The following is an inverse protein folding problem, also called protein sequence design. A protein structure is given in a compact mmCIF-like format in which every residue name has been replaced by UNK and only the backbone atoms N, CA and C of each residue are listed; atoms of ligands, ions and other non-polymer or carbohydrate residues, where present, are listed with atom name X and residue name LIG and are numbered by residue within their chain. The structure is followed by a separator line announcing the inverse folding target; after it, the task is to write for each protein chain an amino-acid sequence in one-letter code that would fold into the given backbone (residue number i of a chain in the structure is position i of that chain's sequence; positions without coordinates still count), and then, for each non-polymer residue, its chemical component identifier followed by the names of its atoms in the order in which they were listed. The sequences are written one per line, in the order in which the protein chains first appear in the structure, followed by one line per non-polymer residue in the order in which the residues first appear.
data_IF_394657165027
#
_entry.id   IF_394657165027
#
_cell.length_a   1.000
_cell.length_b   1.000
_cell.length_c   1.000
_cell.angle_alpha   90.00
_cell.angle_beta   90.00
_cell.angle_gamma   90.00
#
_symmetry.space_group_name_H-M   'P 1'
#
loop_
_entity.id
_entity.type
_entity.pdbx_description
1 polymer ?
#
# COMPACT_ATOMS: atom_id res chain seq x y z
N UNK A 1 -44.63 -21.66 36.86
CA UNK A 1 -43.75 -20.55 36.55
C UNK A 1 -42.18 -20.59 36.89
N UNK A 2 -41.30 -19.81 36.06
CA UNK A 2 -39.85 -19.89 36.67
C UNK A 2 -38.90 -20.92 35.82
N UNK A 3 -38.90 -20.78 34.10
CA UNK A 3 -37.87 -21.96 34.02
C UNK A 3 -37.26 -20.67 32.41
N UNK A 4 -37.29 -19.38 33.13
CA UNK A 4 -36.94 -17.73 32.63
C UNK A 4 -36.23 -16.97 33.27
N UNK A 5 -35.29 -17.51 34.06
CA UNK A 5 -34.52 -16.65 34.92
C UNK A 5 -32.76 -17.22 34.61
N UNK A 6 -32.37 -17.67 33.74
CA UNK A 6 -30.78 -18.70 33.51
C UNK A 6 -30.10 -18.09 32.05
N UNK A 7 -30.71 -17.04 31.70
CA UNK A 7 -30.31 -16.37 30.22
C UNK A 7 -30.08 -15.23 30.19
N UNK A 8 -29.35 -14.31 31.17
CA UNK A 8 -28.93 -12.89 31.01
C UNK A 8 -27.75 -12.47 31.24
N UNK A 9 -26.87 -13.93 31.52
CA UNK A 9 -25.34 -13.47 31.45
C UNK A 9 -24.84 -13.70 30.19
N UNK A 10 -25.09 -13.72 28.88
CA UNK A 10 -24.64 -14.05 27.62
C UNK A 10 -24.89 -13.10 26.46
N UNK A 11 -25.32 -12.03 26.49
CA UNK A 11 -25.68 -10.92 25.73
C UNK A 11 -24.36 -10.13 25.96
N UNK A 12 -23.26 -10.35 25.08
CA UNK A 12 -22.44 -9.18 24.85
C UNK A 12 -22.68 -8.42 24.67
N UNK A 13 -22.15 -7.25 25.70
CA UNK A 13 -22.44 -5.87 25.72
C UNK A 13 -22.59 -5.20 24.49
N UNK A 14 -23.62 -4.41 24.07
CA UNK A 14 -23.67 -3.35 23.10
C UNK A 14 -22.63 -2.44 22.61
N UNK A 15 -21.62 -2.42 23.60
CA UNK A 15 -20.22 -1.31 23.54
C UNK A 15 -19.51 -2.09 22.63
N UNK A 16 -19.33 -2.96 22.39
CA UNK A 16 -18.41 -3.81 21.85
C UNK A 16 -18.25 -3.38 20.05
N UNK A 17 -19.36 -3.04 19.77
CA UNK A 17 -19.40 -2.61 18.42
C UNK A 17 -18.92 -0.89 18.15
N UNK A 18 -18.99 -0.42 18.90
CA UNK A 18 -18.83 1.00 18.38
C UNK A 18 -16.83 1.20 18.86
N UNK A 19 -16.37 1.16 17.64
CA UNK A 19 -15.19 1.22 17.05
C UNK A 19 -14.32 0.04 16.07
N UNK A 20 -15.12 -0.04 15.17
CA UNK A 20 -14.27 -0.53 13.85
C UNK A 20 -15.09 -0.04 12.83
N UNK A 21 -14.28 1.09 12.34
CA UNK A 21 -14.63 1.50 11.25
C UNK A 21 -14.04 0.96 10.08
N UNK A 22 -14.92 -0.06 9.97
CA UNK A 22 -13.72 -0.67 8.69
C UNK A 22 -12.98 -0.02 7.51
N UNK A 23 -11.41 0.34 8.07
CA UNK A 23 -10.84 0.86 7.27
C UNK A 23 -11.44 0.77 5.70
N UNK A 24 -11.92 1.64 4.75
CA UNK A 24 -12.33 1.30 3.43
C UNK A 24 -11.17 0.39 2.72
N UNK A 25 -11.34 -0.21 1.78
CA UNK A 25 -9.91 -0.64 1.05
C UNK A 25 -9.45 0.63 -0.25
N UNK A 26 -7.75 0.81 0.05
CA UNK A 26 -7.56 1.91 -1.16
C UNK A 26 -7.38 1.69 -2.21
N UNK A 27 -7.98 2.21 -3.05
CA UNK A 27 -7.92 2.20 -4.61
C UNK A 27 -6.52 1.63 -5.02
N UNK A 28 -6.27 2.44 -4.72
CA UNK A 28 -4.07 1.95 -4.99
C UNK A 28 -3.61 1.13 -4.36
N UNK A 29 -3.19 -0.04 -4.42
CA UNK A 29 -2.53 -0.81 -3.94
C UNK A 29 -1.31 -1.58 -4.97
N UNK A 30 -0.29 -1.72 -3.92
CA UNK A 30 1.17 -1.97 -4.37
C UNK A 30 1.68 -3.40 -3.46
N UNK A 31 2.11 -4.39 -4.48
CA UNK A 31 3.09 -5.55 -4.41
C UNK A 31 4.51 -5.70 -4.56
N UNK A 32 5.28 -6.05 -3.56
CA UNK A 32 6.48 -5.98 -4.29
C UNK A 32 7.35 -7.20 -3.72
N UNK A 33 7.60 -7.41 -4.74
CA UNK A 33 8.00 -9.36 -5.33
C UNK A 33 9.70 -9.17 -5.27
N UNK A 34 10.29 -9.55 -4.39
CA UNK A 34 12.04 -10.14 -5.03
C UNK A 34 11.88 -11.37 -5.35
N UNK A 35 12.28 -11.21 -6.74
CA UNK A 35 12.25 -12.36 -7.85
C UNK A 35 13.80 -12.83 -7.55
N UNK A 36 14.72 -12.39 -6.90
CA UNK A 36 16.13 -13.47 -7.01
C UNK A 36 16.20 -14.12 -5.94
N UNK A 37 15.17 -14.21 -4.86
CA UNK A 37 15.10 -15.05 -3.79
C UNK A 37 13.36 -15.86 -3.82
N UNK A 38 12.60 -15.32 -4.64
CA UNK A 38 11.51 -15.82 -4.96
C UNK A 38 10.46 -15.43 -3.49
N UNK A 39 10.62 -14.19 -2.86
CA UNK A 39 9.78 -13.80 -1.46
C UNK A 39 9.18 -12.58 -1.86
N UNK A 40 8.63 -12.12 -0.96
CA UNK A 40 7.83 -10.57 -1.17
C UNK A 40 8.69 -9.85 -0.47
N UNK A 41 8.72 -8.97 -1.36
CA UNK A 41 9.90 -7.83 -0.74
C UNK A 41 9.46 -6.88 0.29
N UNK A 42 9.71 -7.12 1.75
CA UNK A 42 9.23 -6.89 3.21
C UNK A 42 9.95 -6.22 3.18
N UNK A 43 9.54 -5.35 4.11
CA UNK A 43 10.06 -3.93 4.86
C UNK A 43 10.76 -3.06 4.12
N UNK A 44 10.01 -2.96 2.77
CA UNK A 44 10.57 -1.73 1.80
C UNK A 44 9.77 -0.55 2.29
N UNK A 45 10.44 0.30 2.42
CA UNK A 45 9.94 1.96 2.06
C UNK A 45 9.44 2.29 1.02
N UNK A 46 7.90 2.75 0.73
CA UNK A 46 7.43 3.02 0.01
C UNK A 46 6.76 4.55 -0.34
N UNK A 47 6.39 6.03 -0.82
CA UNK A 47 6.21 6.82 -0.97
C UNK A 47 5.29 7.09 -2.00
N UNK A 48 4.00 7.52 -1.45
CA UNK A 48 3.52 7.81 -2.67
C UNK A 48 3.21 9.62 -2.85
N UNK A 49 3.57 9.85 -3.87
CA UNK A 49 2.95 11.72 -4.10
C UNK A 49 2.54 11.91 -5.57
N UNK A 50 1.72 13.11 -5.45
CA UNK A 50 0.63 13.51 -6.50
C UNK A 50 1.71 14.91 -7.11
N UNK A 51 1.79 14.79 -8.65
CA UNK A 51 1.92 15.90 -9.11
C UNK A 51 0.85 16.98 -8.93
N UNK A 52 1.64 18.24 -8.43
CA UNK A 52 0.72 19.09 -8.68
C UNK A 52 0.74 19.77 -10.14
N UNK A 53 -0.54 20.07 -10.65
CA UNK A 53 -0.52 20.62 -12.35
C UNK A 53 -0.11 21.61 -12.83
N UNK A 54 -0.45 22.29 -11.58
CA UNK A 54 0.19 24.15 -12.20
C UNK A 54 1.72 24.36 -11.82
N UNK A 55 1.91 23.76 -10.47
CA UNK A 55 3.54 24.21 -9.79
C UNK A 55 4.25 23.57 -10.68
N UNK A 56 3.93 21.95 -11.09
CA UNK A 56 5.03 20.39 -11.34
C UNK A 56 5.51 20.24 -10.35
N UNK A 57 5.53 20.44 -8.99
CA UNK A 57 6.09 19.88 -7.67
C UNK A 57 4.90 18.94 -7.28
N UNK A 58 6.13 17.60 -6.58
CA UNK A 58 5.39 16.53 -6.45
C UNK A 58 5.28 16.63 -4.93
N UNK A 59 3.94 16.66 -4.36
CA UNK A 59 3.26 16.63 -3.38
C UNK A 59 3.22 15.38 -2.31
N UNK A 60 3.59 15.52 -1.07
CA UNK A 60 4.01 13.79 -0.56
C UNK A 60 3.03 13.63 0.08
N UNK A 61 1.74 12.54 -0.28
CA UNK A 61 0.97 12.14 0.37
C UNK A 61 0.88 10.62 1.11
N UNK A 62 1.86 10.05 1.01
CA UNK A 62 1.61 9.27 2.27
C UNK A 62 3.02 8.43 2.00
N UNK A 63 3.49 7.92 3.15
CA UNK A 63 5.00 6.76 3.18
C UNK A 63 4.60 5.58 3.90
N UNK A 64 4.50 4.96 3.38
CA UNK A 64 4.71 3.46 4.08
C UNK A 64 5.50 2.75 3.42
N UNK A 65 5.42 1.29 4.79
CA UNK A 65 6.60 0.10 5.07
C UNK A 65 5.79 -1.08 4.27
N UNK A 66 6.21 -1.97 3.42
CA UNK A 66 5.42 -3.10 2.47
C UNK A 66 5.42 -4.37 4.05
N UNK A 67 4.77 -4.94 4.04
CA UNK A 67 4.45 -6.23 5.23
C UNK A 67 5.06 -7.16 4.64
N UNK A 68 5.15 -8.46 5.52
CA UNK A 68 5.58 -9.86 4.96
C UNK A 68 4.48 -10.04 3.57
N UNK A 69 3.81 -9.93 3.32
CA UNK A 69 3.35 -10.50 1.66
C UNK A 69 4.09 -9.51 1.06
N UNK A 70 4.73 -8.07 1.42
CA UNK A 70 5.09 -7.76 0.15
C UNK A 70 4.49 -6.47 -0.14
N UNK A 71 3.34 -6.08 0.56
CA UNK A 71 1.65 -5.24 0.35
C UNK A 71 2.08 -4.46 0.80
N UNK A 72 1.84 -3.11 0.77
CA UNK A 72 1.25 -1.65 1.58
C UNK A 72 -0.18 -1.43 1.68
N UNK A 73 -1.00 -2.04 2.16
CA UNK A 73 -2.35 -1.32 2.41
C UNK A 73 -2.47 0.15 2.85
N UNK A 74 -3.35 0.95 2.84
CA UNK A 74 -3.55 1.98 2.70
C UNK A 74 -3.03 3.28 2.26
N UNK A 75 -2.58 3.03 1.02
CA UNK A 75 -1.52 4.10 0.72
C UNK A 75 -2.38 5.42 0.27
N UNK A 76 -3.81 4.91 -0.18
CA UNK A 76 -4.68 6.54 -0.52
C UNK A 76 -6.05 6.59 0.18
N UNK A 77 -6.63 7.21 0.70
CA UNK A 77 -8.42 6.84 1.05
C UNK A 77 -8.86 7.24 -0.43
N UNK A 78 -10.31 6.71 -0.43
CA UNK A 78 -10.88 6.83 -1.50
C UNK A 78 -11.08 8.10 -2.28
N UNK A 79 -11.80 9.31 -1.07
CA UNK A 79 -11.89 10.66 -1.30
C UNK A 79 -10.78 11.81 -1.64
N UNK A 80 -9.96 11.05 -1.23
CA UNK A 80 -8.27 11.56 -1.72
C UNK A 80 -7.53 11.25 -3.29
N UNK A 81 -8.84 10.39 -3.62
CA UNK A 81 -7.79 9.58 -4.86
C UNK A 81 -8.20 9.79 -6.05
N UNK A 82 -8.15 11.08 -6.73
CA UNK A 82 -8.58 11.98 -7.95
C UNK A 82 -7.46 11.77 -9.08
N UNK A 83 -8.25 12.17 -10.39
CA UNK A 83 -7.54 11.86 -11.45
C UNK A 83 -6.37 12.99 -11.58
N UNK A 84 -5.22 12.96 -12.31
CA UNK A 84 -3.59 13.28 -11.66
C UNK A 84 -2.66 12.11 -12.31
N UNK A 85 -1.54 13.27 -12.39
CA UNK A 85 -0.19 12.27 -12.36
C UNK A 85 0.17 11.81 -10.66
N UNK A 86 0.20 10.32 -10.37
CA UNK A 86 1.10 9.97 -9.04
C UNK A 86 2.64 9.83 -9.67
N UNK A 87 2.96 9.43 -8.15
CA UNK A 87 4.45 8.50 -8.43
C UNK A 87 4.25 8.11 -7.27
N UNK A 88 4.56 6.37 -7.43
CA UNK A 88 5.73 5.37 -6.18
C UNK A 88 6.82 5.45 -5.97
N UNK A 89 7.17 6.22 -4.88
CA UNK A 89 8.81 5.81 -5.00
C UNK A 89 9.28 4.91 -4.16
N UNK A 90 10.13 3.62 -4.47
CA UNK A 90 10.09 2.55 -3.82
C UNK A 90 11.90 2.58 -3.37
N UNK A 91 12.01 2.40 -2.35
CA UNK A 91 13.71 2.85 -1.18
C UNK A 91 14.46 1.34 -1.76
N UNK A 92 14.82 0.78 -3.07
CA UNK A 92 15.07 -0.49 -3.68
C UNK A 92 16.46 -0.47 -2.67
N UNK A 93 17.60 0.77 -2.81
CA UNK A 93 18.86 0.98 -2.33
C UNK A 93 18.91 0.55 -1.13
N UNK A 94 17.75 0.89 -0.30
CA UNK A 94 17.86 0.47 0.91
C UNK A 94 17.10 -0.84 1.86
N UNK A 95 16.47 -1.27 1.08
CA UNK A 95 15.58 -2.65 1.31
C UNK A 95 17.15 -3.46 1.06
N UNK A 96 18.03 -3.55 -0.47
CA UNK A 96 18.83 -4.45 -0.49
C UNK A 96 20.20 -4.18 0.33
N UNK A 97 20.50 -2.60 0.77
CA UNK A 97 21.54 -2.85 2.30
C UNK A 97 20.89 -3.29 3.63
N UNK A 98 19.95 -3.69 3.72
CA UNK A 98 19.24 -4.04 4.90
C UNK A 98 19.84 -5.37 4.93
N UNK A 99 19.43 -6.05 3.65
CA UNK A 99 19.83 -7.51 3.40
C UNK A 99 21.83 -7.46 3.49
N UNK A 100 22.27 -6.59 3.35
CA UNK A 100 23.89 -6.79 3.25
C UNK A 100 23.83 -7.21 1.74
N UNK A 101 23.49 -6.51 0.80
CA UNK A 101 23.80 -6.28 -0.78
C UNK A 101 23.41 -5.09 -1.42
N UNK A 102 24.18 -5.14 -2.67
CA UNK A 102 24.16 -3.90 -3.28
C UNK A 102 22.65 -4.12 -4.32
N UNK A 103 22.44 -2.53 -4.66
CA UNK A 103 21.45 -2.14 -6.08
C UNK A 103 21.54 -2.01 -7.12
N UNK A 104 22.03 -1.84 -7.98
CA UNK A 104 22.27 -1.03 -8.88
C UNK A 104 21.37 0.19 -8.78
N UNK A 105 20.41 0.41 -8.35
CA UNK A 105 18.89 0.83 -8.50
C UNK A 105 18.65 1.68 -6.67
N UNK A 106 19.45 2.93 -6.76
CA UNK A 106 19.64 3.34 -5.16
C UNK A 106 17.69 3.94 -4.84
N UNK A 107 16.74 4.05 -5.87
CA UNK A 107 15.55 3.94 -5.20
C UNK A 107 14.78 3.60 -7.14
N UNK A 108 13.79 3.03 -6.99
CA UNK A 108 12.91 2.99 -8.18
C UNK A 108 11.46 4.18 -8.00
N UNK A 109 11.54 5.09 -8.83
CA UNK A 109 10.01 5.54 -9.07
C UNK A 109 9.49 5.16 -10.07
N UNK A 110 8.12 4.87 -9.95
CA UNK A 110 6.98 4.48 -11.08
C UNK A 110 6.00 5.94 -11.30
N UNK A 111 6.43 6.28 -11.82
CA UNK A 111 4.70 7.27 -12.42
C UNK A 111 4.13 7.10 -13.18
N UNK A 112 2.89 7.65 -12.67
CA UNK A 112 1.79 6.78 -13.56
C UNK A 112 0.66 7.90 -13.82
N UNK A 113 -0.42 7.93 -14.76
CA UNK A 113 -1.26 8.92 -14.45
C UNK A 113 -2.99 8.20 -14.15
N UNK A 114 -3.60 8.73 -13.54
CA UNK A 114 -4.63 8.19 -13.01
C UNK A 114 -5.93 9.20 -13.87
N UNK A 115 -7.24 8.57 -14.96
CA UNK A 115 -7.80 9.26 -15.44
C UNK A 115 -9.26 9.02 -15.07
N UNK A 116 -9.63 7.66 -14.55
CA UNK A 116 -10.58 7.20 -13.60
C UNK A 116 -10.27 6.96 -12.26
N UNK A 117 -10.96 7.34 -11.34
CA UNK A 117 -10.70 7.40 -9.82
C UNK A 117 -11.37 6.25 -9.34
N UNK A 118 -12.57 5.79 -10.23
CA UNK A 118 -13.63 4.70 -9.71
C UNK A 118 -12.66 3.61 -10.02
N UNK A 119 -12.02 3.50 -10.43
CA UNK A 119 -11.39 1.81 -10.56
C UNK A 119 -10.43 1.94 -9.96
N UNK A 120 -9.81 0.18 -9.46
CA UNK A 120 -8.74 -0.01 -8.69
C UNK A 120 -7.52 0.23 -9.74
N UNK A 121 -6.37 0.12 -8.81
CA UNK A 121 -5.22 0.44 -9.89
C UNK A 121 -4.13 -0.56 -8.81
N UNK A 122 -3.78 -1.47 -9.23
CA UNK A 122 -2.22 -2.01 -8.85
C UNK A 122 -1.14 -1.59 -9.77
N UNK A 123 -0.45 -1.71 -8.85
CA UNK A 123 1.01 -1.04 -9.68
C UNK A 123 2.38 -1.45 -8.53
N UNK A 124 2.56 -3.06 -8.66
CA UNK A 124 3.52 -3.70 -8.28
C UNK A 124 4.88 -3.51 -8.75
N UNK A 125 5.63 -3.72 -7.89
CA UNK A 125 7.25 -3.86 -8.34
C UNK A 125 8.01 -5.26 -8.32
N UNK A 126 8.52 -5.76 -9.62
CA UNK A 126 8.93 -7.03 -9.26
C UNK A 126 10.71 -6.82 -9.20
N UNK A 127 11.25 -7.06 -8.97
CA UNK A 127 12.75 -6.39 -8.01
C UNK A 127 14.03 -7.83 -8.32
N UNK A 128 14.79 -7.66 -8.50
CA UNK A 128 16.11 -8.07 -8.35
C UNK A 128 17.35 -7.21 -8.21
N UNK A 129 18.63 -7.59 -7.92
CA UNK A 129 19.26 -6.13 -7.33
C UNK A 129 19.81 -5.35 -8.76
N UNK A 130 19.49 -5.56 -9.98
CA UNK A 130 20.16 -5.84 -11.29
C UNK A 130 18.89 -5.10 -12.50
N UNK A 131 17.95 -5.40 -11.77
CA UNK A 131 16.51 -5.57 -12.63
C UNK A 131 15.57 -5.44 -11.98
N UNK A 132 14.07 -4.35 -12.74
CA UNK A 132 12.96 -4.84 -12.20
C UNK A 132 11.89 -4.26 -13.29
N UNK A 133 10.55 -4.57 -12.90
CA UNK A 133 9.86 -4.34 -13.91
C UNK A 133 8.75 -3.68 -12.98
N UNK A 134 7.56 -3.12 -14.06
CA UNK A 134 5.90 -3.17 -13.33
C UNK A 134 5.31 -3.04 -14.53
N UNK A 135 4.31 -3.22 -14.11
CA UNK A 135 2.79 -3.55 -14.65
C UNK A 135 1.39 -2.21 -13.99
N UNK A 136 0.07 -2.64 -15.09
CA UNK A 136 -0.72 -1.93 -14.24
C UNK A 136 -2.14 -3.12 -14.19
N UNK A 137 -2.10 -3.42 -12.98
CA UNK A 137 -3.07 -4.68 -12.64
C UNK A 137 -4.61 -3.58 -12.25
N UNK A 138 -5.54 -4.68 -12.13
CA UNK A 138 -6.93 -4.41 -11.77
C UNK A 138 -7.12 -4.32 -10.37
#
# INVERSE_FOLDING_TARGET
MNRLQHIRGHIVSTDKYMNMAATLPSPLTTHVLNIAQGVPGANMTIILYLLDPISSVWNLLTTGITNDDGRCPGLIQKESFIAGVYKLRFETGKYWDAMGMTCFYPYVEVVFTITDPSQKYHVPLILSRFSYSTYRGS
#
